data_IF_351582238243
#
_entry.id   IF_351582238243
#
_cell.length_a   1.000
_cell.length_b   1.000
_cell.length_c   1.000
_cell.angle_alpha   90.00
_cell.angle_beta   90.00
_cell.angle_gamma   90.00
#
_symmetry.space_group_name_H-M   'P 1'
#
loop_
_entity.id
_entity.type
_entity.pdbx_description
1 polymer ?
#
# COMPACT_ATOMS: atom_id res chain seq x y z
N UNK A 1 33.81 26.06 -18.35
CA UNK A 1 33.80 24.77 -19.17
C UNK A 1 32.48 24.43 -18.13
N UNK A 2 31.81 23.62 -19.23
CA UNK A 2 30.64 22.44 -19.43
C UNK A 2 30.61 21.23 -17.81
N UNK A 3 29.85 20.86 -16.94
CA UNK A 3 28.83 20.48 -17.75
C UNK A 3 27.34 20.50 -16.88
N UNK A 4 26.32 21.12 -17.10
CA UNK A 4 24.67 20.63 -16.50
C UNK A 4 24.43 19.22 -16.95
N UNK A 5 23.81 18.24 -15.70
CA UNK A 5 23.35 17.52 -15.85
C UNK A 5 21.81 17.26 -15.45
N UNK A 6 20.73 17.91 -16.36
CA UNK A 6 19.64 18.05 -16.21
C UNK A 6 19.17 16.19 -16.65
N UNK A 7 18.38 15.69 -15.96
CA UNK A 7 17.83 14.53 -15.58
C UNK A 7 16.53 14.83 -15.66
N UNK A 8 15.42 14.64 -16.46
CA UNK A 8 13.72 14.39 -16.75
C UNK A 8 13.09 12.79 -16.84
N UNK A 9 12.73 12.23 -15.91
CA UNK A 9 11.81 10.91 -16.43
C UNK A 9 10.52 11.08 -15.48
N UNK A 10 9.43 11.18 -15.94
CA UNK A 10 9.04 10.65 -16.79
C UNK A 10 8.43 9.21 -16.36
N UNK A 11 7.55 9.04 -15.17
CA UNK A 11 6.90 7.72 -15.21
C UNK A 11 5.51 8.31 -15.17
N UNK A 12 5.10 7.95 -16.54
CA UNK A 12 3.42 8.48 -16.96
C UNK A 12 2.78 6.53 -16.65
N UNK A 13 2.41 6.31 -15.80
CA UNK A 13 1.22 4.91 -15.64
C UNK A 13 0.25 5.26 -16.26
N UNK A 14 0.03 5.09 -17.84
CA UNK A 14 -1.13 4.59 -18.33
C UNK A 14 -2.08 3.82 -17.64
N UNK A 15 -2.70 3.60 -16.77
CA UNK A 15 -3.91 2.48 -16.52
C UNK A 15 -4.57 2.54 -17.51
N UNK A 16 -4.53 1.50 -18.81
CA UNK A 16 -5.58 0.75 -19.55
C UNK A 16 -7.21 0.46 -18.62
N UNK A 17 -8.06 1.43 -18.50
CA UNK A 17 -9.42 0.29 -18.28
C UNK A 17 -10.09 0.13 -19.54
N UNK A 18 -10.43 -0.95 -19.20
CA UNK A 18 -11.77 -1.37 -20.61
C UNK A 18 -13.32 -0.89 -20.57
N UNK A 19 -13.47 -0.24 -21.13
CA UNK A 19 -15.26 -0.32 -21.39
C UNK A 19 -15.84 0.64 -20.44
N UNK A 20 -16.55 1.89 -21.54
CA UNK A 20 -17.28 2.72 -21.05
C UNK A 20 -18.23 2.56 -22.61
N UNK A 21 -19.47 2.12 -22.16
CA UNK A 21 -20.25 2.20 -23.74
C UNK A 21 -20.64 3.52 -23.09
N UNK A 22 -20.99 4.40 -25.08
CA UNK A 22 -21.83 5.52 -24.69
C UNK A 22 -23.29 4.74 -24.98
N UNK A 23 -23.78 5.55 -23.94
CA UNK A 23 -25.63 5.80 -24.33
C UNK A 23 -25.59 6.89 -25.51
N UNK A 24 -26.24 5.76 -26.45
CA UNK A 24 -26.14 7.85 -28.03
C UNK A 24 -27.86 7.91 -27.89
N UNK A 25 -28.27 8.54 -27.55
CA UNK A 25 -30.37 9.33 -27.56
C UNK A 25 -29.68 9.07 -29.26
N UNK A 26 -30.93 9.20 -29.72
CA UNK A 26 -31.17 10.22 -31.00
C UNK A 26 -32.97 9.90 -31.24
N UNK A 27 -33.61 11.37 -31.09
CA UNK A 27 -35.07 11.44 -31.37
C UNK A 27 -35.22 11.58 -32.28
N UNK A 28 -36.42 10.75 -32.80
CA UNK A 28 -37.66 11.48 -33.78
C UNK A 28 -37.75 11.41 -35.23
N UNK A 29 -39.29 11.49 -35.59
CA UNK A 29 -39.90 11.95 -36.88
C UNK A 29 -39.94 11.14 -37.81
N UNK A 30 -41.01 10.53 -38.24
CA UNK A 30 -41.75 10.91 -39.67
C UNK A 30 -43.13 10.20 -39.58
N UNK A 31 -44.56 10.68 -39.30
CA UNK A 31 -45.86 10.62 -40.00
C UNK A 31 -45.40 11.43 -41.21
N UNK A 32 -46.06 10.93 -42.80
CA UNK A 32 -47.16 11.43 -42.37
C UNK A 32 -48.62 10.71 -43.43
N UNK A 33 -49.59 10.68 -43.42
CA UNK A 33 -50.90 10.47 -43.69
C UNK A 33 -51.29 10.26 -44.96
N UNK A 34 -51.71 9.06 -45.72
CA UNK A 34 -52.81 9.38 -46.43
C UNK A 34 -54.04 8.48 -47.11
N UNK A 35 -55.14 8.50 -47.06
CA UNK A 35 -56.35 7.97 -48.18
C UNK A 35 -56.48 6.69 -47.87
N UNK A 36 -57.88 6.26 -47.29
CA UNK A 36 -59.02 6.30 -48.27
C UNK A 36 -59.18 5.13 -49.18
N UNK A 37 -60.42 4.29 -48.79
CA UNK A 37 -61.22 3.18 -49.73
C UNK A 37 -61.64 2.24 -49.30
N UNK A 38 -62.79 2.16 -48.98
CA UNK A 38 -63.85 1.18 -48.68
C UNK A 38 -64.21 0.57 -50.66
N UNK A 39 -64.51 -0.73 -51.09
CA UNK A 39 -65.11 -1.70 -50.42
C UNK A 39 -64.87 -2.58 -51.30
N UNK A 40 -65.06 -4.21 -51.11
CA UNK A 40 -65.71 -4.99 -51.37
C UNK A 40 -65.53 -6.39 -50.26
N UNK A 41 -66.90 -7.31 -50.36
CA UNK A 41 -67.38 -8.53 -50.12
C UNK A 41 -67.28 -9.26 -50.37
N UNK A 42 -66.79 -10.56 -49.71
CA UNK A 42 -66.66 -11.91 -49.55
C UNK A 42 -66.56 -12.53 -48.84
N UNK A 43 -67.05 -13.57 -48.41
CA UNK A 43 -67.75 -14.17 -47.43
C UNK A 43 -66.77 -15.89 -47.66
N UNK A 44 -66.83 -16.67 -46.42
CA UNK A 44 -65.82 -16.70 -45.77
C UNK A 44 -65.56 -18.63 -46.07
N UNK A 45 -64.90 -19.39 -45.08
CA UNK A 45 -64.42 -20.69 -44.76
C UNK A 45 -63.06 -20.83 -45.28
N UNK A 46 -62.08 -21.51 -44.54
CA UNK A 46 -61.59 -22.65 -44.01
C UNK A 46 -59.79 -23.31 -44.66
N UNK A 47 -59.10 -22.77 -43.48
CA UNK A 47 -58.30 -23.70 -43.28
C UNK A 47 -56.53 -23.67 -44.14
N UNK A 48 -55.85 -22.62 -43.73
CA UNK A 48 -54.20 -22.70 -43.48
C UNK A 48 -54.17 -23.20 -42.12
N UNK A 49 -53.44 -23.96 -41.18
CA UNK A 49 -52.67 -23.90 -40.21
C UNK A 49 -51.31 -23.06 -40.28
N UNK A 50 -51.45 -21.53 -40.27
CA UNK A 50 -50.24 -21.11 -40.04
C UNK A 50 -49.32 -21.79 -38.83
N UNK A 51 -48.31 -22.30 -39.38
CA UNK A 51 -47.26 -23.01 -38.28
C UNK A 51 -46.76 -21.92 -37.58
N UNK A 52 -47.25 -21.51 -36.54
CA UNK A 52 -46.46 -20.58 -35.27
C UNK A 52 -45.75 -21.38 -35.26
N UNK A 53 -44.33 -20.97 -35.79
CA UNK A 53 -43.30 -21.50 -35.36
C UNK A 53 -42.89 -20.40 -34.50
N UNK A 54 -43.67 -20.87 -33.40
CA UNK A 54 -42.89 -20.23 -32.11
C UNK A 54 -41.86 -21.19 -31.50
N UNK A 55 -40.74 -20.70 -32.51
CA UNK A 55 -39.22 -20.91 -31.30
C UNK A 55 -39.81 -21.39 -29.86
N UNK A 56 -39.67 -22.68 -29.32
CA UNK A 56 -39.80 -23.23 -28.51
C UNK A 56 -38.30 -23.20 -27.73
N UNK A 57 -38.45 -21.43 -26.86
CA UNK A 57 -37.40 -21.45 -26.37
C UNK A 57 -37.29 -21.62 -25.15
N UNK A 58 -37.20 -22.68 -24.92
CA UNK A 58 -36.90 -23.61 -23.79
C UNK A 58 -35.64 -23.49 -23.19
N UNK A 59 -35.67 -22.22 -22.16
CA UNK A 59 -34.64 -21.91 -21.55
C UNK A 59 -33.64 -23.15 -20.61
N UNK A 60 -32.74 -23.44 -21.01
CA UNK A 60 -31.73 -24.85 -20.73
C UNK A 60 -32.34 -24.81 -19.65
N UNK A 61 -32.79 -26.04 -19.14
CA UNK A 61 -33.04 -26.65 -17.60
C UNK A 61 -32.60 -25.77 -16.69
N UNK A 62 -33.81 -25.36 -15.45
CA UNK A 62 -33.20 -25.24 -13.93
C UNK A 62 -31.57 -25.94 -13.80
N UNK A 63 -31.65 -27.16 -13.91
CA UNK A 63 -30.78 -27.66 -13.42
C UNK A 63 -29.33 -27.46 -14.42
N UNK A 64 -29.22 -26.98 -15.31
CA UNK A 64 -28.18 -26.44 -15.73
C UNK A 64 -27.88 -25.46 -15.57
N UNK A 65 -28.54 -24.04 -15.34
CA UNK A 65 -28.51 -23.10 -14.33
C UNK A 65 -28.00 -23.16 -13.36
N UNK A 66 -28.51 -24.24 -12.09
CA UNK A 66 -28.28 -24.25 -11.23
C UNK A 66 -26.56 -24.71 -11.14
N UNK A 67 -26.39 -25.76 -11.83
CA UNK A 67 -24.62 -26.59 -11.97
C UNK A 67 -23.77 -24.97 -12.13
N UNK A 68 -24.23 -24.29 -13.14
CA UNK A 68 -23.02 -23.60 -14.01
C UNK A 68 -22.95 -21.84 -12.61
N UNK A 69 -24.11 -21.60 -11.69
CA UNK A 69 -24.01 -21.13 -10.93
C UNK A 69 -22.91 -21.81 -9.63
N UNK A 70 -23.22 -22.90 -9.67
CA UNK A 70 -22.66 -23.54 -8.61
C UNK A 70 -20.74 -23.76 -8.92
N UNK A 71 -20.76 -23.94 -10.22
CA UNK A 71 -19.10 -24.01 -10.63
C UNK A 71 -18.25 -22.19 -10.60
N UNK A 72 -19.12 -21.40 -10.81
CA UNK A 72 -18.88 -20.06 -11.06
C UNK A 72 -18.61 -19.55 -9.70
N UNK A 73 -19.47 -19.32 -8.68
CA UNK A 73 -19.54 -19.41 -7.14
C UNK A 73 -17.99 -20.28 -6.59
N UNK A 74 -17.80 -21.48 -7.13
CA UNK A 74 -16.46 -21.77 -6.58
C UNK A 74 -15.42 -21.40 -7.09
N UNK A 75 -15.00 -20.80 -8.11
CA UNK A 75 -13.97 -20.29 -8.92
C UNK A 75 -13.77 -18.90 -8.49
N UNK A 76 -15.05 -18.18 -8.06
CA UNK A 76 -14.82 -17.16 -7.59
C UNK A 76 -14.58 -17.01 -5.80
N UNK A 77 -14.65 -17.95 -4.95
CA UNK A 77 -14.95 -18.28 -3.77
C UNK A 77 -13.00 -18.42 -3.72
N UNK A 78 -12.68 -19.48 -4.51
CA UNK A 78 -11.15 -19.48 -4.68
C UNK A 78 -10.17 -18.59 -4.76
N UNK A 79 -10.68 -17.39 -5.81
CA UNK A 79 -10.06 -16.24 -5.75
C UNK A 79 -10.18 -15.63 -4.89
N UNK A 80 -11.19 -14.70 -4.51
CA UNK A 80 -11.43 -14.31 -3.29
C UNK A 80 -10.22 -15.10 -1.81
N UNK A 81 -10.56 -16.04 -1.28
CA UNK A 81 -9.88 -16.91 -0.78
C UNK A 81 -7.55 -16.39 -1.09
N UNK A 82 -7.79 -16.79 -2.19
CA UNK A 82 -6.00 -16.71 -2.81
C UNK A 82 -5.95 -14.98 -2.92
N UNK A 83 -6.70 -14.34 -3.14
CA UNK A 83 -6.62 -12.72 -2.56
C UNK A 83 -6.43 -12.25 -1.74
N UNK A 84 -7.47 -12.83 -0.45
CA UNK A 84 -7.21 -12.84 1.48
C UNK A 84 -5.76 -13.17 1.64
N UNK A 85 -5.35 -14.62 1.23
CA UNK A 85 -4.38 -15.37 1.67
C UNK A 85 -2.89 -14.54 0.88
N UNK A 86 -3.08 -13.67 -0.21
CA UNK A 86 -1.88 -12.82 -0.77
C UNK A 86 -1.73 -11.90 0.15
N UNK A 87 -3.14 -11.08 0.57
CA UNK A 87 -3.01 -10.02 1.19
C UNK A 87 -2.29 -10.10 2.49
N UNK A 88 -2.38 -11.65 3.23
CA UNK A 88 -2.01 -11.57 4.86
C UNK A 88 -0.63 -11.98 4.61
N UNK A 89 -0.61 -13.11 3.48
CA UNK A 89 0.90 -13.22 3.44
C UNK A 89 2.08 -12.28 2.67
N UNK A 90 1.60 -11.15 2.25
CA UNK A 90 2.56 -10.24 1.63
C UNK A 90 2.65 -9.34 3.40
N UNK A 91 2.64 -9.07 4.17
CA UNK A 91 2.79 -9.05 5.54
C UNK A 91 3.72 -8.95 6.13
N UNK A 92 4.28 -10.85 5.89
CA UNK A 92 5.56 -11.16 6.71
C UNK A 92 6.35 -12.01 6.16
N UNK A 93 6.48 -11.68 5.03
CA UNK A 93 7.35 -12.88 3.81
C UNK A 93 8.50 -12.28 2.97
N UNK A 94 7.58 -10.82 2.96
CA UNK A 94 9.00 -10.23 1.81
C UNK A 94 9.59 -9.02 2.54
N UNK A 95 11.12 -9.22 2.33
CA UNK A 95 11.57 -8.05 2.98
C UNK A 95 11.34 -6.74 2.54
N UNK A 96 10.65 -5.89 3.38
CA UNK A 96 9.87 -5.07 2.93
C UNK A 96 11.25 -3.99 1.77
N UNK A 97 11.12 -3.43 1.24
CA UNK A 97 12.65 -2.52 0.31
C UNK A 97 12.18 -0.80 1.43
N UNK A 98 12.08 -0.69 2.22
CA UNK A 98 12.27 -0.01 2.84
C UNK A 98 13.57 0.51 3.33
N UNK A 99 14.03 1.67 3.52
CA UNK A 99 14.81 2.87 3.65
C UNK A 99 15.44 2.36 4.84
N UNK A 100 16.64 1.80 5.43
CA UNK A 100 16.98 1.41 6.76
C UNK A 100 18.32 2.29 6.77
N UNK A 101 17.84 3.46 7.19
CA UNK A 101 19.32 4.53 6.99
C UNK A 101 19.10 4.70 8.53
N UNK A 102 18.06 4.68 9.95
CA UNK A 102 18.16 5.13 11.01
C UNK A 102 17.55 3.65 11.95
N UNK A 103 19.13 3.10 12.43
CA UNK A 103 18.95 1.35 12.88
C UNK A 103 18.25 1.79 14.35
N UNK A 104 18.16 0.53 14.80
CA UNK A 104 17.51 0.12 16.27
C UNK A 104 18.59 -0.72 16.27
N UNK A 105 19.59 0.25 17.46
CA UNK A 105 21.55 -0.23 17.79
C UNK A 105 20.44 -0.80 18.79
N UNK A 106 19.91 -0.47 19.78
CA UNK A 106 19.19 -1.63 21.20
C UNK A 106 17.90 -1.16 21.76
N UNK A 107 17.07 -1.89 22.47
CA UNK A 107 16.00 -1.92 22.79
C UNK A 107 16.46 -1.92 24.36
N UNK A 108 16.51 -1.25 26.00
CA UNK A 108 17.00 -1.69 26.89
C UNK A 108 16.03 -1.08 27.87
N UNK A 109 15.91 -2.10 28.99
CA UNK A 109 14.94 -2.20 30.28
C UNK A 109 15.34 -1.67 31.73
N UNK A 110 15.40 -0.96 32.31
CA UNK A 110 15.89 -0.13 33.36
C UNK A 110 14.72 0.51 34.49
N UNK A 111 14.16 -0.13 35.41
CA UNK A 111 13.19 0.06 36.30
C UNK A 111 13.40 1.18 36.89
N UNK A 112 14.41 1.65 37.44
CA UNK A 112 15.25 2.71 38.32
C UNK A 112 14.92 3.92 37.42
N UNK A 113 15.23 4.36 35.96
CA UNK A 113 14.92 5.83 35.28
C UNK A 113 13.99 5.41 34.22
N UNK A 114 13.95 4.60 33.62
CA UNK A 114 12.91 4.97 32.30
C UNK A 114 12.60 3.11 32.23
N UNK A 115 11.27 2.79 31.83
CA UNK A 115 10.86 1.79 31.66
C UNK A 115 11.32 0.77 30.68
N UNK A 116 11.15 1.70 29.55
CA UNK A 116 12.05 1.32 28.15
C UNK A 116 12.91 2.42 27.65
N UNK A 117 13.85 2.20 26.99
CA UNK A 117 14.75 3.00 25.76
C UNK A 117 15.22 1.94 24.74
N UNK A 118 14.82 3.27 23.97
CA UNK A 118 15.58 2.54 22.37
C UNK A 118 16.32 3.55 22.09
N UNK A 119 17.29 2.88 21.21
CA UNK A 119 18.42 4.05 20.95
C UNK A 119 18.40 3.61 19.10
N UNK A 120 18.47 4.80 18.72
CA UNK A 120 17.91 4.75 17.06
C UNK A 120 20.04 5.65 17.10
N UNK A 121 20.38 4.58 16.12
CA UNK A 121 21.75 4.71 15.85
C UNK A 121 21.61 5.30 13.64
N UNK A 122 22.47 6.18 13.44
CA UNK A 122 22.60 6.46 12.06
C UNK A 122 23.61 5.69 11.52
N UNK A 123 23.27 4.39 10.55
CA UNK A 123 23.56 3.66 9.95
C UNK A 123 24.24 4.30 8.35
N UNK A 124 25.35 4.75 8.14
CA UNK A 124 25.80 4.91 6.74
C UNK A 124 26.26 3.76 5.55
N UNK A 125 26.22 2.66 6.44
CA UNK A 125 26.59 1.43 5.57
C UNK A 125 25.58 0.43 5.97
N UNK A 126 24.75 0.41 5.47
CA UNK A 126 23.68 -1.19 5.77
C UNK A 126 24.42 -2.42 5.88
N UNK A 127 24.29 -3.00 7.24
CA UNK A 127 25.04 -4.34 7.31
C UNK A 127 24.58 -5.19 6.10
N UNK A 128 25.15 -4.94 5.01
CA UNK A 128 24.91 -6.25 3.81
C UNK A 128 24.83 -7.48 5.14
N UNK A 129 23.80 -8.28 4.00
CA UNK A 129 23.86 -10.36 4.74
C UNK A 129 25.30 -10.48 4.36
N UNK A 130 25.83 -11.41 5.45
CA UNK A 130 27.03 -11.27 4.99
C UNK A 130 26.78 -12.59 3.80
N UNK A 131 28.22 -12.00 3.42
CA UNK A 131 28.55 -12.94 1.74
C UNK A 131 27.56 -13.60 1.14
N UNK A 132 25.95 -13.44 0.87
CA UNK A 132 25.15 -13.60 0.54
C UNK A 132 25.50 -13.53 -1.37
N UNK A 133 25.15 -14.80 -2.05
CA UNK A 133 25.18 -14.82 -3.52
C UNK A 133 24.27 -13.70 -4.38
N UNK A 134 23.19 -13.37 -3.48
CA UNK A 134 22.63 -11.66 -4.13
C UNK A 134 23.69 -10.74 -3.63
N UNK A 135 24.25 -10.79 -3.09
CA UNK A 135 24.99 -9.38 -3.25
C UNK A 135 26.24 -9.27 -3.78
N UNK A 136 26.63 -10.57 -3.71
CA UNK A 136 28.15 -10.82 -4.92
C UNK A 136 27.39 -10.16 -6.51
N UNK A 137 26.44 -11.01 -6.67
CA UNK A 137 25.56 -10.78 -7.94
C UNK A 137 25.44 -9.05 -8.21
N UNK A 138 24.62 -8.27 -7.29
CA UNK A 138 24.56 -7.32 -7.54
C UNK A 138 25.85 -6.66 -7.20
N UNK A 139 26.63 -6.66 -6.34
CA UNK A 139 28.10 -5.77 -7.24
C UNK A 139 28.78 -6.12 -8.41
N UNK A 140 28.67 -7.18 -8.46
CA UNK A 140 29.44 -7.68 -9.99
C UNK A 140 28.83 -6.53 -11.17
N UNK A 141 27.16 -6.92 -11.09
CA UNK A 141 26.46 -6.18 -12.01
C UNK A 141 25.95 -4.73 -12.16
N UNK A 142 26.85 -3.93 -10.47
CA UNK A 142 26.40 -3.02 -10.53
C UNK A 142 24.88 -2.30 -10.75
N UNK A 143 24.50 -3.34 -9.42
CA UNK A 143 22.90 -3.20 -8.98
C UNK A 143 22.81 -2.93 -7.79
N UNK A 144 24.22 -2.07 -7.14
CA UNK A 144 24.00 -1.37 -5.63
C UNK A 144 23.27 -0.89 -5.71
N UNK A 145 22.36 -0.92 -5.01
CA UNK A 145 21.24 0.01 -4.44
C UNK A 145 21.46 1.49 -3.96
N UNK A 146 22.10 2.67 -4.63
CA UNK A 146 22.70 3.60 -4.16
C UNK A 146 21.33 4.29 -3.23
N UNK A 147 21.01 4.14 -2.03
CA UNK A 147 20.27 4.99 -1.51
C UNK A 147 20.13 6.34 -0.93
N UNK A 148 19.99 7.38 -1.97
CA UNK A 148 20.65 8.73 -1.89
C UNK A 148 20.19 9.66 -0.01
N UNK A 149 19.72 9.02 0.19
CA UNK A 149 19.42 9.49 1.58
C UNK A 149 20.27 9.54 3.05
N UNK A 150 21.40 8.28 2.48
CA UNK A 150 22.38 7.73 3.37
C UNK A 150 23.63 9.03 3.32
N UNK A 151 23.67 9.75 2.37
CA UNK A 151 24.19 11.11 2.15
C UNK A 151 24.06 12.15 2.60
N UNK A 152 22.69 12.27 3.07
CA UNK A 152 21.91 13.33 3.61
C UNK A 152 22.15 13.76 5.06
N UNK A 153 21.65 14.66 5.07
CA UNK A 153 22.00 14.88 7.16
C UNK A 153 20.84 16.17 6.54
N UNK A 154 19.57 15.09 8.03
CA UNK A 154 18.04 15.70 8.30
C UNK A 154 18.44 16.60 9.48
N UNK A 155 17.74 17.87 9.16
CA UNK A 155 17.16 18.98 10.31
C UNK A 155 16.35 17.73 11.23
N UNK A 156 16.54 17.20 12.98
CA UNK A 156 15.93 16.38 13.39
C UNK A 156 14.59 17.34 14.04
N UNK A 157 14.16 18.45 13.43
CA UNK A 157 13.08 19.23 13.77
C UNK A 157 12.22 19.15 12.53
N UNK A 158 12.61 18.73 11.58
CA UNK A 158 11.93 18.27 10.30
C UNK A 158 11.49 16.90 10.56
N UNK A 159 12.28 15.79 11.10
CA UNK A 159 11.70 14.15 11.28
C UNK A 159 10.94 14.06 12.52
N UNK A 160 10.00 13.24 12.52
CA UNK A 160 9.08 12.80 13.61
C UNK A 160 8.86 11.40 13.70
N UNK A 161 8.55 10.94 14.28
CA UNK A 161 8.71 8.80 14.38
C UNK A 161 7.23 8.34 15.34
N UNK A 162 6.97 7.13 14.32
CA UNK A 162 6.01 6.36 14.83
C UNK A 162 6.82 5.17 15.13
N UNK A 163 6.15 4.23 16.25
CA UNK A 163 6.61 3.08 16.50
C UNK A 163 5.31 2.13 16.54
N UNK A 164 5.65 0.89 16.43
CA UNK A 164 5.12 -0.52 16.77
C UNK A 164 5.61 -1.05 17.76
N UNK A 165 4.81 -2.23 18.32
CA UNK A 165 4.81 -3.06 19.11
C UNK A 165 3.81 -4.13 18.46
N UNK A 166 4.73 -5.78 18.04
CA UNK A 166 4.14 -6.27 17.56
C UNK A 166 3.47 -6.34 16.58
N UNK A 167 3.70 -5.54 15.69
CA UNK A 167 2.97 -5.43 14.52
C UNK A 167 1.80 -4.14 14.65
N UNK A 168 1.56 -3.65 15.80
CA UNK A 168 0.45 -3.00 16.64
C UNK A 168 1.06 -1.44 16.21
N UNK A 169 0.32 -0.25 15.91
CA UNK A 169 1.44 0.93 16.34
C UNK A 169 0.58 1.16 17.63
N UNK A 170 1.77 1.66 18.07
CA UNK A 170 1.13 2.47 19.83
C UNK A 170 1.13 3.65 19.99
N UNK A 171 0.18 4.35 20.48
CA UNK A 171 -0.18 5.89 20.63
C UNK A 171 0.54 6.80 21.93
N UNK A 172 2.04 6.62 20.85
CA UNK A 172 3.08 7.31 21.52
C UNK A 172 3.33 8.29 20.29
N UNK A 173 3.43 9.42 20.89
CA UNK A 173 3.42 10.65 19.95
C UNK A 173 5.04 11.35 19.82
N UNK A 174 5.65 11.52 19.11
CA UNK A 174 6.82 11.67 18.49
C UNK A 174 7.00 12.72 17.41
N UNK A 175 6.38 13.99 17.64
CA UNK A 175 5.99 14.74 16.65
C UNK A 175 7.66 15.71 16.32
N UNK A 176 8.45 15.65 16.93
CA UNK A 176 9.83 16.16 16.28
C UNK A 176 11.17 15.00 17.08
N UNK A 177 12.21 14.62 16.67
CA UNK A 177 13.18 14.29 16.93
C UNK A 177 13.96 15.41 17.58
N UNK A 178 13.96 16.61 17.41
CA UNK A 178 14.70 17.53 17.97
C UNK A 178 14.18 17.88 19.17
N UNK A 179 15.18 17.76 20.34
CA UNK A 179 15.14 17.19 21.87
C UNK A 179 14.81 18.66 22.62
N UNK A 180 15.47 19.66 22.26
CA UNK A 180 14.68 20.99 22.61
C UNK A 180 12.97 21.70 22.30
N UNK A 181 12.31 21.48 20.95
CA UNK A 181 11.66 21.29 20.79
C UNK A 181 10.50 20.20 21.06
N UNK A 182 10.94 19.19 21.61
CA UNK A 182 10.21 17.53 21.78
C UNK A 182 10.12 18.48 23.36
N UNK A 183 10.77 18.15 24.58
CA UNK A 183 10.59 18.94 25.77
C UNK A 183 9.37 19.91 25.97
N UNK A 184 9.04 21.03 25.00
CA UNK A 184 7.66 21.93 24.68
C UNK A 184 6.44 21.52 24.86
N UNK A 185 6.28 19.81 24.20
CA UNK A 185 5.23 19.54 23.88
C UNK A 185 4.80 18.28 25.24
N UNK A 186 3.24 18.27 24.76
CA UNK A 186 2.89 17.35 25.98
C UNK A 186 3.11 15.48 25.55
N UNK A 187 4.01 14.97 26.49
CA UNK A 187 4.65 13.91 26.21
C UNK A 187 3.47 12.55 26.12
N UNK A 188 3.16 11.72 25.37
CA UNK A 188 2.32 10.46 25.56
C UNK A 188 3.18 9.28 25.66
N UNK A 189 3.68 8.68 26.57
CA UNK A 189 4.32 7.51 26.41
C UNK A 189 5.99 7.47 26.89
N UNK A 190 6.30 9.00 26.66
CA UNK A 190 7.48 9.47 25.80
C UNK A 190 7.82 10.15 27.81
N UNK A 191 8.97 9.68 28.30
CA UNK A 191 9.44 11.00 29.26
C UNK A 191 10.75 11.97 28.45
N UNK A 192 11.81 11.15 27.62
CA UNK A 192 12.80 12.14 27.56
C UNK A 192 13.54 11.64 25.97
N UNK A 193 13.42 12.63 25.45
CA UNK A 193 14.78 12.34 24.08
C UNK A 193 15.63 13.13 24.12
N UNK A 194 17.08 12.22 23.84
CA UNK A 194 18.28 13.13 23.35
C UNK A 194 19.21 12.61 22.50
N UNK A 195 19.68 13.75 21.57
CA UNK A 195 19.97 13.53 20.23
C UNK A 195 20.38 15.01 19.76
N UNK A 196 21.21 15.09 18.91
CA UNK A 196 21.88 16.34 18.02
C UNK A 196 20.90 17.04 17.67
N UNK A 197 21.28 18.58 17.12
CA UNK A 197 20.26 18.92 16.77
C UNK A 197 20.19 18.66 14.69
N UNK A 198 21.26 18.13 13.90
CA UNK A 198 21.28 17.59 12.92
C UNK A 198 21.63 15.75 13.67
N UNK A 199 20.86 15.25 12.52
CA UNK A 199 21.52 13.68 12.11
C UNK A 199 22.28 13.76 11.08
N UNK A 200 23.25 13.12 11.31
CA UNK A 200 24.62 12.82 10.13
C UNK A 200 25.10 11.18 10.67
N UNK A 201 26.01 11.53 10.35
CA UNK A 201 26.77 10.09 10.37
C UNK A 201 27.51 9.81 12.15
N UNK A 202 27.15 8.25 12.29
CA UNK A 202 27.27 8.29 13.67
C UNK A 202 26.62 9.11 14.72
N UNK A 203 25.89 9.72 14.38
CA UNK A 203 24.77 10.40 15.15
C UNK A 203 23.85 9.18 15.92
N UNK A 204 23.61 9.54 17.26
CA UNK A 204 22.49 8.89 17.86
C UNK A 204 21.83 9.53 18.61
N UNK A 205 20.53 8.92 18.75
CA UNK A 205 19.25 9.19 19.42
C UNK A 205 18.64 8.20 20.02
N UNK A 206 18.55 8.79 21.29
CA UNK A 206 17.77 8.06 22.53
C UNK A 206 16.60 8.79 23.01
N UNK A 207 15.55 7.60 23.26
CA UNK A 207 13.94 7.38 23.23
C UNK A 207 14.05 7.25 24.53
N UNK A 208 13.27 8.16 25.91
CA UNK A 208 12.98 7.23 26.76
C UNK A 208 11.34 7.36 27.10
N UNK A 209 10.75 5.98 27.52
CA UNK A 209 9.53 5.85 27.38
C UNK A 209 9.63 5.59 28.92
N UNK A 210 8.19 6.02 29.33
CA UNK A 210 7.94 6.17 30.87
C UNK A 210 6.93 4.75 31.68
N UNK A 211 6.42 4.01 30.60
CA UNK A 211 5.29 3.20 31.27
C UNK A 211 5.69 1.29 30.61
N UNK A 212 7.07 1.05 30.31
CA UNK A 212 7.04 -0.57 29.93
C UNK A 212 6.68 -0.41 28.74
N UNK A 213 6.37 0.64 27.36
CA UNK A 213 5.69 0.31 26.02
C UNK A 213 6.24 -0.52 25.72
N UNK A 214 7.91 -1.08 25.56
CA UNK A 214 8.44 -2.10 25.23
C UNK A 214 9.08 -3.41 26.60
N UNK A 215 8.99 -4.48 26.01
CA UNK A 215 9.54 -6.09 27.08
C UNK A 215 10.37 -6.21 26.35
N UNK A 216 10.71 -7.25 27.25
CA UNK A 216 11.90 -8.08 26.74
C UNK A 216 11.02 -9.01 25.73
N UNK A 217 11.26 -9.54 24.40
CA UNK A 217 11.01 -10.66 23.42
C UNK A 217 9.80 -10.08 22.60
N UNK A 218 9.42 -8.43 22.86
CA UNK A 218 8.80 -7.67 21.76
C UNK A 218 9.42 -7.53 20.71
N UNK A 219 8.85 -7.33 19.12
CA UNK A 219 8.86 -6.89 18.50
C UNK A 219 8.77 -5.49 18.53
N UNK A 220 9.73 -4.67 18.16
CA UNK A 220 9.72 -3.15 18.37
C UNK A 220 9.95 -2.60 16.90
N UNK A 221 9.04 -2.05 16.05
CA UNK A 221 9.69 -1.07 14.43
C UNK A 221 9.42 0.29 15.03
N UNK A 222 10.29 0.89 14.62
CA UNK A 222 10.27 2.86 14.84
C UNK A 222 10.31 3.24 13.00
N UNK A 223 9.55 3.86 12.72
CA UNK A 223 9.64 4.78 11.53
C UNK A 223 9.45 6.00 11.62
N UNK A 224 10.78 6.57 10.87
CA UNK A 224 11.33 7.72 10.45
C UNK A 224 10.47 8.79 9.66
N UNK A 225 10.06 9.68 9.52
CA UNK A 225 8.98 10.43 8.57
C UNK A 225 9.76 12.14 8.34
N UNK A 226 10.04 12.37 7.49
CA UNK A 226 10.38 13.76 7.23
C UNK A 226 8.72 14.59 7.33
N UNK A 227 9.22 16.12 7.81
CA UNK A 227 7.95 16.84 7.64
C UNK A 227 7.68 17.65 6.37
N UNK A 228 9.05 18.00 5.62
CA UNK A 228 8.96 18.63 4.44
C UNK A 228 8.70 18.10 2.86
N UNK A 229 9.11 16.80 3.54
CA UNK A 229 9.00 15.91 2.13
C UNK A 229 8.06 14.57 2.14
N UNK A 230 7.37 15.17 3.09
CA UNK A 230 5.93 14.07 3.73
C UNK A 230 5.93 12.54 3.34
N UNK A 231 7.14 12.00 3.90
CA UNK A 231 7.68 10.44 3.26
C UNK A 231 8.34 9.64 3.83
N UNK A 232 8.55 8.45 4.42
CA UNK A 232 9.37 7.97 5.22
C UNK A 232 10.26 7.76 4.25
N UNK A 233 11.56 7.96 5.59
CA UNK A 233 12.92 8.23 5.54
C UNK A 233 13.73 7.10 6.16
N UNK A 234 13.01 6.33 6.92
CA UNK A 234 13.68 5.01 7.64
C UNK A 234 12.45 4.26 7.97
N UNK A 235 12.56 3.10 8.10
CA UNK A 235 12.31 1.93 8.75
C UNK A 235 13.30 0.80 9.41
N UNK A 236 13.20 0.56 10.61
CA UNK A 236 13.84 -0.94 11.06
C UNK A 236 12.78 -1.45 12.14
N UNK A 237 13.23 -2.49 12.36
CA UNK A 237 12.64 -3.28 13.03
C UNK A 237 14.13 -4.42 14.08
N UNK A 238 13.70 -4.66 15.47
CA UNK A 238 14.41 -4.93 16.34
C UNK A 238 13.44 -6.22 17.52
N UNK A 239 14.16 -7.14 17.52
CA UNK A 239 13.43 -7.61 18.92
C UNK A 239 13.94 -7.43 20.66
N UNK A 240 13.56 -6.86 21.23
CA UNK A 240 13.94 -6.33 22.51
C UNK A 240 14.15 -7.41 23.77
#
# INVERSE_FOLDING_TARGET
MTVRHSYREKYIIVALMPGRSAILSSDSIGCPSVAGGRTYISHPDNSCPMARLYGDDQGVSPQIGALLLTVVTMILFLVVLAIVLSFQLSFDLFPQDEPCIFEIEKVTHNDEKFASRVTLWYNKTPTQPVDDVESRLKKLFGWERVEPDREKVYDTDDLWARFYRNGELIDVKIPTLYTPNFIKTHHYGVQTTNGRKSWCQNGKITINFKDRTFRPGDTVRVEIYSKSEERLISADTYIA
#
